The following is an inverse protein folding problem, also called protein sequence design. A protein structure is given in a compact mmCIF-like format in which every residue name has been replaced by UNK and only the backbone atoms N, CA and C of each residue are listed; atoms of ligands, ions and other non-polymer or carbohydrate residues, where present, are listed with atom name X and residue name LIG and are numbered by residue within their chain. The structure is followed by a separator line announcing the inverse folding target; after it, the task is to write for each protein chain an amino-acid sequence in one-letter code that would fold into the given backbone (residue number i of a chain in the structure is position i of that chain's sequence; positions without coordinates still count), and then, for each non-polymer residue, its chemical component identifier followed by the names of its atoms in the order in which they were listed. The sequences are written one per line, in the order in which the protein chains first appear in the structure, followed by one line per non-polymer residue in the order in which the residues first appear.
data_IF_113062230059
#
_entry.id   IF_113062230059
#
_cell.length_a   1.000
_cell.length_b   1.000
_cell.length_c   1.000
_cell.angle_alpha   90.00
_cell.angle_beta   90.00
_cell.angle_gamma   90.00
#
_symmetry.space_group_name_H-M   'P 1'
#
loop_
_entity.id
_entity.type
_entity.pdbx_description
1 polymer ?
#
# COMPACT_ATOMS: atom_id res chain seq x y z
N UNK A 1 1.65 0.36 -33.35
CA UNK A 1 1.94 0.71 -34.74
C UNK A 1 2.61 1.95 -35.53
N UNK A 2 2.54 2.89 -34.89
CA UNK A 2 3.20 4.46 -35.23
C UNK A 2 5.00 4.45 -34.54
N UNK A 3 5.02 3.64 -33.47
CA UNK A 3 6.31 3.34 -33.59
C UNK A 3 7.38 2.60 -33.85
N UNK A 4 6.25 1.85 -35.01
CA UNK A 4 7.33 1.11 -35.96
C UNK A 4 6.82 1.23 -37.35
N UNK A 5 6.65 2.13 -37.69
CA UNK A 5 6.17 2.88 -39.02
C UNK A 5 5.36 1.70 -39.33
N UNK A 6 4.11 1.07 -39.29
CA UNK A 6 3.41 0.21 -39.65
C UNK A 6 3.74 -1.56 -39.69
N UNK A 7 5.34 -1.51 -39.59
CA UNK A 7 5.71 -2.53 -39.81
C UNK A 7 5.23 -3.90 -38.55
N UNK A 8 4.59 -4.41 -38.69
CA UNK A 8 3.96 -5.82 -38.16
C UNK A 8 4.95 -6.89 -37.04
N UNK A 9 6.01 -6.83 -38.10
CA UNK A 9 7.09 -7.85 -36.95
C UNK A 9 7.90 -6.93 -36.12
N UNK A 10 8.29 -6.10 -36.43
CA UNK A 10 8.65 -5.22 -35.47
C UNK A 10 7.27 -4.68 -34.05
N UNK A 11 6.53 -4.33 -34.34
CA UNK A 11 5.56 -4.37 -33.57
C UNK A 11 4.91 -5.76 -32.50
N UNK A 12 5.19 -6.70 -33.11
CA UNK A 12 4.87 -8.03 -32.34
C UNK A 12 6.10 -8.24 -31.67
N UNK A 13 7.56 -7.98 -32.27
CA UNK A 13 8.66 -7.82 -31.42
C UNK A 13 8.22 -7.10 -30.47
N UNK A 14 8.27 -5.67 -30.48
CA UNK A 14 8.53 -4.72 -29.02
C UNK A 14 6.78 -5.29 -28.57
N UNK A 15 5.88 -5.60 -28.64
CA UNK A 15 5.03 -6.46 -28.27
C UNK A 15 5.17 -7.49 -27.14
N UNK A 16 6.11 -8.43 -27.78
CA UNK A 16 7.18 -9.32 -26.82
C UNK A 16 8.10 -9.11 -25.74
N UNK A 17 8.59 -7.64 -26.09
CA UNK A 17 9.55 -7.10 -24.88
C UNK A 17 8.51 -6.42 -24.01
N UNK A 18 7.70 -5.60 -24.44
CA UNK A 18 6.76 -5.59 -23.06
C UNK A 18 6.16 -6.15 -22.23
N UNK A 19 5.97 -7.51 -22.71
CA UNK A 19 5.36 -8.34 -22.06
C UNK A 19 6.45 -9.26 -21.04
N UNK A 20 7.38 -9.47 -21.55
CA UNK A 20 8.56 -9.96 -20.86
C UNK A 20 8.96 -8.80 -19.43
N UNK A 21 9.41 -7.76 -20.01
CA UNK A 21 9.55 -6.46 -18.85
C UNK A 21 8.44 -6.26 -17.48
N UNK A 22 6.64 -6.73 -18.41
CA UNK A 22 5.79 -6.43 -17.64
C UNK A 22 5.99 -7.51 -16.42
N UNK A 23 6.22 -8.60 -16.62
CA UNK A 23 5.93 -9.71 -16.19
C UNK A 23 7.85 -9.70 -15.23
N UNK A 24 8.72 -9.67 -15.55
CA UNK A 24 9.64 -9.28 -14.64
C UNK A 24 9.50 -8.28 -13.22
N UNK A 25 8.93 -6.89 -13.99
CA UNK A 25 8.11 -6.14 -12.58
C UNK A 25 7.41 -6.62 -12.40
N UNK A 26 6.12 -7.42 -12.49
CA UNK A 26 5.27 -7.95 -11.71
C UNK A 26 5.94 -8.63 -10.41
N UNK A 27 7.03 -9.92 -10.83
CA UNK A 27 7.29 -10.05 -9.45
C UNK A 27 8.26 -9.05 -8.52
N UNK A 28 8.77 -8.44 -8.82
CA UNK A 28 9.63 -7.10 -7.77
C UNK A 28 8.65 -6.46 -7.10
N UNK A 29 7.63 -6.21 -7.86
CA UNK A 29 6.30 -5.12 -7.26
C UNK A 29 5.65 -6.05 -6.28
N UNK A 30 5.56 -6.90 -6.70
CA UNK A 30 4.90 -7.82 -5.84
C UNK A 30 5.80 -8.20 -4.50
N UNK A 31 6.75 -8.11 -4.68
CA UNK A 31 7.78 -8.33 -3.17
C UNK A 31 8.01 -7.05 -2.60
N UNK A 32 7.96 -6.29 -3.06
CA UNK A 32 7.97 -4.53 -2.42
C UNK A 32 6.88 -4.52 -2.09
N UNK A 33 5.45 -4.72 -2.52
CA UNK A 33 4.33 -4.22 -1.52
C UNK A 33 3.99 -4.91 -0.51
N UNK A 34 4.81 -6.48 -0.35
CA UNK A 34 4.48 -7.19 0.67
C UNK A 34 5.22 -6.93 1.80
N UNK A 35 6.29 -6.18 1.51
CA UNK A 35 7.42 -5.80 2.47
C UNK A 35 7.05 -4.46 3.04
N UNK A 36 6.57 -3.91 2.26
CA UNK A 36 5.88 -2.38 2.28
C UNK A 36 5.06 -2.55 3.14
N UNK A 37 3.76 -2.65 2.90
CA UNK A 37 2.83 -3.39 4.02
C UNK A 37 2.66 -3.84 5.04
N UNK A 38 3.66 -5.01 5.21
CA UNK A 38 4.20 -5.34 6.71
C UNK A 38 5.25 -4.79 7.24
N UNK A 39 5.51 -3.91 6.92
CA UNK A 39 6.30 -2.70 7.72
C UNK A 39 5.65 -1.88 8.26
N UNK A 40 4.43 -0.81 6.84
CA UNK A 40 3.54 -0.09 7.97
C UNK A 40 2.87 -0.53 8.89
N UNK A 41 1.85 -1.93 8.06
CA UNK A 41 1.81 -2.24 9.50
C UNK A 41 1.74 -2.68 10.76
N UNK A 42 3.17 -3.06 10.83
CA UNK A 42 3.94 -2.99 12.25
C UNK A 42 3.99 -1.84 12.88
N UNK A 43 4.21 -0.64 11.93
CA UNK A 43 4.64 0.97 12.56
C UNK A 43 2.99 1.40 13.07
N UNK A 44 1.77 1.03 12.54
CA UNK A 44 0.96 1.54 12.33
C UNK A 44 -0.07 0.90 14.04
N UNK A 45 0.23 -0.43 13.92
CA UNK A 45 -0.02 -1.54 15.21
C UNK A 45 0.47 -0.82 16.64
N UNK A 46 1.47 -0.79 16.50
CA UNK A 46 2.30 -0.04 17.87
C UNK A 46 1.68 1.58 17.84
N UNK A 47 1.92 2.51 17.12
CA UNK A 47 1.15 3.87 16.73
C UNK A 47 -0.11 3.37 17.61
N UNK A 48 -0.98 2.92 17.11
CA UNK A 48 -2.80 2.66 17.59
C UNK A 48 -2.68 1.96 18.87
N UNK A 49 -1.78 1.36 19.61
CA UNK A 49 -2.00 0.50 20.55
C UNK A 49 -1.74 1.33 21.66
N UNK A 50 -0.86 2.80 21.35
CA UNK A 50 -0.21 3.84 22.26
C UNK A 50 -1.38 5.09 22.63
N UNK A 51 -2.20 5.29 23.20
CA UNK A 51 -3.35 6.88 23.14
C UNK A 51 -2.52 7.81 23.45
N UNK A 52 -1.55 7.77 24.48
CA UNK A 52 -0.67 8.73 25.15
C UNK A 52 0.27 9.61 23.80
N UNK A 53 0.48 8.95 22.79
CA UNK A 53 1.07 9.55 21.32
C UNK A 53 -0.33 10.08 20.72
N UNK A 54 -0.97 10.11 20.93
CA UNK A 54 -2.58 10.63 20.25
C UNK A 54 -2.78 11.89 20.72
N UNK A 55 -2.02 12.64 22.13
CA UNK A 55 -2.12 13.48 22.62
C UNK A 55 -2.87 14.85 21.76
N UNK A 56 -3.41 15.08 20.69
CA UNK A 56 -3.06 15.83 19.82
C UNK A 56 -5.28 15.90 19.43
N UNK A 57 -5.79 14.86 19.54
CA UNK A 57 -7.33 14.95 18.76
C UNK A 57 -8.26 14.09 20.03
N UNK A 58 -9.14 14.45 19.87
CA UNK A 58 -10.88 14.29 20.54
C UNK A 58 -11.27 12.90 20.42
N UNK A 59 -11.29 11.98 21.58
CA UNK A 59 -11.78 10.92 22.02
C UNK A 59 -12.43 10.29 20.98
N UNK A 60 -12.36 9.10 20.16
CA UNK A 60 -13.06 9.06 19.00
C UNK A 60 -14.14 7.79 19.89
N UNK A 61 -15.27 7.95 19.46
CA UNK A 61 -17.05 6.91 19.70
C UNK A 61 -16.32 5.97 19.27
N UNK A 62 -16.51 4.80 19.87
CA UNK A 62 -16.01 3.43 19.70
C UNK A 62 -17.58 3.29 18.86
N UNK A 63 -17.12 2.97 17.48
CA UNK A 63 -18.09 1.96 16.45
C UNK A 63 -18.24 0.89 17.40
N UNK A 64 -19.58 0.44 17.18
CA UNK A 64 -20.24 -0.83 18.20
C UNK A 64 -19.21 -2.14 16.66
N UNK A 65 -19.28 -3.25 17.15
CA UNK A 65 -18.53 -4.15 16.36
C UNK A 65 -20.00 -4.40 15.31
N UNK A 66 -19.36 -4.60 13.69
CA UNK A 66 -19.98 -4.93 12.72
C UNK A 66 -20.37 -6.41 12.64
N UNK A 67 -21.44 -7.33 12.80
CA UNK A 67 -21.72 -8.56 12.36
C UNK A 67 -20.55 -9.20 11.86
N UNK A 68 -20.28 -10.06 12.25
CA UNK A 68 -18.83 -11.29 11.87
C UNK A 68 -18.07 -10.93 12.10
N UNK A 69 -17.40 -9.60 12.15
CA UNK A 69 -15.55 -8.95 12.18
C UNK A 69 -15.55 -9.22 13.96
N UNK A 70 -14.49 -9.28 13.99
CA UNK A 70 -14.11 -9.34 15.60
C UNK A 70 -14.15 -8.01 15.82
N UNK A 71 -14.24 -7.89 17.47
CA UNK A 71 -14.16 -6.56 17.94
C UNK A 71 -12.49 -6.30 17.57
N UNK A 72 -12.61 -4.79 17.63
CA UNK A 72 -10.87 -4.39 17.52
C UNK A 72 -9.90 -4.16 18.64
N UNK A 73 -8.87 -4.77 18.28
CA UNK A 73 -7.95 -4.74 19.71
C UNK A 73 -7.29 -3.23 19.74
N UNK A 74 -6.42 -2.82 20.85
CA UNK A 74 -5.97 -1.86 20.66
C UNK A 74 -4.73 -1.56 19.32
N UNK A 75 -4.36 -2.30 19.30
CA UNK A 75 -3.39 -2.42 17.90
C UNK A 75 -3.98 -2.64 16.81
N UNK A 76 -5.39 -3.11 16.21
CA UNK A 76 -5.77 -3.62 15.10
C UNK A 76 -6.44 -2.36 14.68
N UNK A 77 -5.73 -1.39 14.19
CA UNK A 77 -6.10 0.31 13.68
C UNK A 77 -6.50 -0.10 12.43
N UNK A 78 -7.03 -1.06 11.46
CA UNK A 78 -7.70 -1.58 10.40
C UNK A 78 -9.22 -1.45 11.09
N UNK A 79 -9.38 -2.07 11.92
CA UNK A 79 -10.69 -2.27 12.55
C UNK A 79 -11.57 -0.94 13.44
N UNK A 80 -10.03 -0.49 14.35
CA UNK A 80 -10.33 0.37 15.35
C UNK A 80 -9.72 1.96 15.45
N UNK A 81 -9.12 2.72 14.09
CA UNK A 81 -8.28 3.33 13.58
C UNK A 81 -8.40 4.35 14.10
N UNK A 82 -7.07 5.30 15.09
CA UNK A 82 -6.98 6.58 16.08
C UNK A 82 -7.10 7.54 14.64
N UNK A 83 -7.57 9.04 14.98
CA UNK A 83 -7.14 10.04 14.70
C UNK A 83 -5.58 10.31 14.08
N UNK A 84 -5.39 10.89 12.95
CA UNK A 84 -5.96 11.05 11.69
C UNK A 84 -6.35 10.03 10.95
N UNK A 85 -5.38 8.53 10.95
CA UNK A 85 -5.52 7.85 10.08
C UNK A 85 -7.20 6.85 9.82
N UNK A 86 -7.95 7.54 10.69
CA UNK A 86 -9.19 6.83 10.41
C UNK A 86 -9.91 7.50 9.12
N UNK A 87 -9.06 8.79 8.97
CA UNK A 87 -9.90 9.92 7.55
C UNK A 87 -9.63 9.32 6.38
N UNK A 88 -7.74 8.85 6.85
CA UNK A 88 -7.54 8.26 5.40
C UNK A 88 -8.56 7.01 5.01
N UNK A 89 -8.33 6.00 6.11
CA UNK A 89 -8.87 4.88 6.30
C UNK A 89 -9.90 4.23 6.14
N UNK A 90 -10.87 5.37 6.37
CA UNK A 90 -12.41 4.91 6.08
C UNK A 90 -12.92 4.05 4.93
N UNK A 91 -12.32 5.09 3.37
CA UNK A 91 -12.83 4.41 1.80
C UNK A 91 -12.06 2.99 2.08
N UNK A 92 -11.04 3.04 1.97
CA UNK A 92 -9.96 1.88 1.57
C UNK A 92 -10.25 0.29 2.81
N UNK A 93 -10.91 0.64 4.21
CA UNK A 93 -11.25 -0.30 4.82
C UNK A 93 -12.98 -0.77 4.64
N UNK A 94 -13.69 0.11 4.13
CA UNK A 94 -14.85 -0.53 3.93
C UNK A 94 -14.89 -0.87 2.49
N UNK A 95 -14.18 -0.51 1.61
CA UNK A 95 -13.52 -1.62 0.48
C UNK A 95 -12.92 -3.24 0.80
N UNK A 96 -12.00 -3.07 2.02
CA UNK A 96 -11.29 -4.34 2.15
C UNK A 96 -12.52 -5.35 2.74
N UNK A 97 -13.30 -4.80 3.83
CA UNK A 97 -14.23 -5.34 3.97
C UNK A 97 -15.73 -6.03 3.41
N UNK A 98 -15.80 -4.94 2.22
CA UNK A 98 -16.38 -5.54 1.44
C UNK A 98 -15.99 -7.14 0.90
N UNK A 99 -14.40 -6.62 0.32
CA UNK A 99 -13.69 -7.94 -0.14
C UNK A 99 -13.45 -9.00 0.24
N UNK A 100 -13.17 -9.33 1.87
CA UNK A 100 -13.08 -9.84 2.61
C UNK A 100 -14.39 -11.31 3.05
N UNK A 101 -15.24 -10.10 3.23
CA UNK A 101 -16.85 -10.93 3.09
C UNK A 101 -17.09 -12.05 1.75
N UNK A 102 -16.85 -11.22 0.69
CA UNK A 102 -17.28 -12.25 -0.58
C UNK A 102 -15.84 -12.99 -0.87
N UNK A 103 -14.69 -12.88 -0.17
CA UNK A 103 -13.83 -14.02 -0.28
C UNK A 103 -14.15 -14.89 1.12
N UNK A 104 -14.37 -14.66 1.75
CA UNK A 104 -15.27 -15.69 2.76
C UNK A 104 -16.70 -16.31 2.25
N UNK A 105 -17.27 -15.71 1.68
CA UNK A 105 -18.77 -16.36 1.32
C UNK A 105 -18.03 -17.66 0.22
N UNK A 106 -17.42 -17.12 -0.71
CA UNK A 106 -16.84 -17.75 -1.44
C UNK A 106 -15.53 -19.38 -1.02
N UNK A 107 -15.72 -19.51 0.06
CA UNK A 107 -14.81 -20.13 0.65
C UNK A 107 -15.68 -21.71 0.51
N UNK A 108 -15.40 -22.93 0.40
CA UNK A 108 -16.22 -24.06 0.31
C UNK A 108 -16.34 -24.22 1.83
N UNK A 109 -17.76 -25.48 2.14
CA UNK A 109 -18.31 -25.53 3.05
C UNK A 109 -17.08 -26.25 4.08
N UNK A 110 -16.04 -27.31 3.33
CA UNK A 110 -14.61 -27.68 4.14
C UNK A 110 -14.00 -26.94 4.58
N UNK A 111 -13.91 -25.77 4.12
CA UNK A 111 -12.99 -24.54 4.14
C UNK A 111 -12.86 -24.10 6.23
N UNK A 112 -11.56 -24.45 6.77
CA UNK A 112 -11.61 -24.53 8.38
C UNK A 112 -11.92 -22.75 8.81
N UNK A 113 -11.78 -21.70 7.54
CA UNK A 113 -12.10 -20.63 8.19
C UNK A 113 -13.31 -20.20 7.36
N UNK A 114 -14.67 -21.34 6.87
CA UNK A 114 -15.91 -20.96 6.75
C UNK A 114 -16.21 -20.02 7.44
N UNK A 115 -16.30 -20.16 8.44
CA UNK A 115 -17.36 -19.41 9.82
C UNK A 115 -17.06 -18.73 10.58
N UNK A 116 -15.28 -18.28 10.52
CA UNK A 116 -14.58 -17.93 10.98
C UNK A 116 -14.66 -16.15 11.09
N UNK A 117 -14.64 -15.32 11.82
CA UNK A 117 -14.69 -13.97 12.12
C UNK A 117 -13.90 -13.09 11.07
N UNK A 118 -13.97 -12.24 10.22
CA UNK A 118 -13.14 -11.54 9.84
C UNK A 118 -12.14 -10.56 10.72
N UNK A 119 -10.78 -10.97 10.41
CA UNK A 119 -9.72 -10.60 11.25
C UNK A 119 -9.20 -8.90 10.59
N UNK A 120 -8.32 -8.49 11.56
CA UNK A 120 -7.44 -7.74 10.86
C UNK A 120 -6.66 -7.62 10.01
N UNK A 121 -6.35 -8.97 9.56
CA UNK A 121 -5.30 -9.73 8.38
C UNK A 121 -6.13 -9.95 7.49
N UNK A 122 -7.31 -10.27 7.51
CA UNK A 122 -8.33 -10.33 6.37
C UNK A 122 -8.59 -9.32 5.73
N UNK A 123 -8.52 -8.23 6.62
CA UNK A 123 -8.81 -6.96 5.74
C UNK A 123 -7.46 -6.33 5.13
N UNK A 124 -6.24 -6.97 5.60
CA UNK A 124 -5.04 -5.94 5.25
C UNK A 124 -4.65 -6.50 4.11
N UNK A 125 -4.92 -8.23 4.13
CA UNK A 125 -4.94 -8.88 2.90
C UNK A 125 -5.34 -8.34 1.60
N UNK A 126 -6.76 -7.41 1.78
CA UNK A 126 -7.61 -7.01 0.57
C UNK A 126 -7.00 -5.72 0.27
N UNK A 127 -5.74 -5.03 0.89
CA UNK A 127 -5.43 -3.78 0.16
C UNK A 127 -4.21 -4.17 -0.48
N UNK A 128 -4.36 -2.77 -1.42
CA UNK A 128 -3.35 -2.93 -2.88
C UNK A 128 -2.03 -1.92 -2.73
N UNK A 129 -1.17 -1.90 -3.05
CA UNK A 129 0.08 -0.89 -3.23
C UNK A 129 -0.81 0.24 -3.10
N UNK A 130 -1.40 1.00 -3.86
CA UNK A 130 -2.50 2.31 -3.76
C UNK A 130 -3.03 2.68 -2.74
N UNK A 131 -3.21 1.61 -2.09
CA UNK A 131 -3.76 1.99 -0.30
C UNK A 131 -2.60 2.55 0.21
N UNK A 132 -1.04 2.36 0.35
CA UNK A 132 -0.13 2.89 1.26
C UNK A 132 0.59 3.83 0.87
N UNK A 133 0.20 4.16 -0.78
CA UNK A 133 0.27 5.51 -1.10
C UNK A 133 -0.46 6.75 -0.73
N UNK A 134 -1.22 6.28 -0.12
CA UNK A 134 -2.02 7.54 0.49
C UNK A 134 -1.91 8.07 1.95
N UNK A 135 -0.95 6.57 2.39
CA UNK A 135 -0.67 7.19 3.78
C UNK A 135 0.55 7.80 3.66
N UNK A 136 1.24 7.83 3.36
CA UNK A 136 2.50 8.61 3.35
C UNK A 136 2.26 10.00 2.78
N UNK A 137 3.36 10.96 2.98
CA UNK A 137 3.49 12.51 2.79
C UNK A 137 3.41 12.90 1.65
N UNK A 138 2.71 14.11 1.31
CA UNK A 138 2.48 14.81 -0.22
C UNK A 138 2.99 16.22 -0.26
N UNK A 139 3.47 16.39 -1.19
CA UNK A 139 4.25 17.60 -1.21
C UNK A 139 3.27 18.83 -1.60
N UNK A 140 2.18 18.38 -2.68
CA UNK A 140 1.01 19.50 -2.34
C UNK A 140 0.43 19.61 -1.20
N UNK A 141 0.63 20.71 -0.50
CA UNK A 141 0.46 21.63 0.65
C UNK A 141 -1.20 21.75 0.65
N UNK A 142 -1.77 22.24 -0.69
CA UNK A 142 -3.23 22.22 -0.70
C UNK A 142 -4.02 20.66 -0.24
N UNK A 143 -3.37 19.62 -0.32
CA UNK A 143 -4.08 18.67 -0.78
C UNK A 143 -4.86 18.46 0.70
N UNK A 144 -6.27 18.06 0.34
CA UNK A 144 -7.50 18.17 1.84
C UNK A 144 -6.85 17.27 3.06
N UNK A 145 -5.85 16.20 2.83
CA UNK A 145 -5.21 15.58 3.69
C UNK A 145 -3.43 16.17 4.09
N UNK A 146 -3.13 16.84 3.40
CA UNK A 146 -1.40 17.30 3.63
C UNK A 146 -1.32 17.26 5.34
N UNK A 147 -2.29 17.77 6.40
CA UNK A 147 -1.87 18.05 7.85
C UNK A 147 -1.60 16.44 7.94
N UNK A 148 -2.87 15.68 7.76
CA UNK A 148 -3.29 14.06 8.57
C UNK A 148 -1.84 13.50 8.04
N UNK A 149 -1.38 13.39 6.62
CA UNK A 149 -0.62 12.62 6.03
C UNK A 149 0.58 12.81 6.96
N UNK A 150 1.00 14.23 6.93
CA UNK A 150 2.24 14.67 7.78
C UNK A 150 2.50 14.18 8.80
N UNK A 151 1.04 14.52 9.88
CA UNK A 151 1.26 14.09 10.91
C UNK A 151 1.51 12.74 11.19
N UNK A 152 0.56 12.08 10.66
CA UNK A 152 1.07 10.36 10.74
C UNK A 152 2.35 10.14 10.07
N UNK A 153 2.88 10.74 9.50
CA UNK A 153 4.35 9.88 9.36
C UNK A 153 4.93 10.73 10.61
N UNK A 154 5.55 11.85 11.00
CA UNK A 154 5.67 11.98 12.37
C UNK A 154 5.85 11.55 13.79
N UNK A 155 4.57 10.87 13.48
CA UNK A 155 3.88 10.08 14.98
C UNK A 155 3.87 8.79 14.47
N UNK A 156 4.30 7.86 13.46
CA UNK A 156 4.01 6.51 12.90
C UNK A 156 4.74 5.97 11.86
N UNK A 157 4.39 6.28 10.42
CA UNK A 157 4.85 5.58 9.45
C UNK A 157 6.30 5.37 9.15
N UNK A 158 6.94 6.83 9.32
CA UNK A 158 8.28 6.75 9.39
C UNK A 158 9.22 5.40 10.11
N UNK A 159 8.50 4.79 11.28
CA UNK A 159 9.43 3.69 12.11
C UNK A 159 9.36 2.39 10.73
N UNK A 160 8.71 2.55 9.60
CA UNK A 160 8.49 1.47 9.00
C UNK A 160 9.61 1.48 8.37
N UNK A 161 10.56 2.97 8.12
CA UNK A 161 11.21 2.92 7.05
C UNK A 161 13.02 3.60 7.91
N UNK A 162 13.40 3.27 9.29
CA UNK A 162 14.40 3.15 9.55
C UNK A 162 15.68 3.53 9.38
N UNK A 163 15.81 3.39 7.43
CA UNK A 163 16.79 3.77 6.99
C UNK A 163 17.22 5.00 5.95
N UNK A 164 16.02 5.30 6.27
CA UNK A 164 15.72 6.78 5.24
C UNK A 164 16.20 7.69 6.56
N UNK A 165 17.48 7.78 6.91
CA UNK A 165 17.86 9.25 7.58
C UNK A 165 18.16 10.19 7.05
N UNK A 166 18.30 10.46 5.93
CA UNK A 166 18.06 11.67 4.97
C UNK A 166 16.70 11.96 4.69
N UNK A 167 15.81 11.42 4.84
CA UNK A 167 14.51 11.87 4.17
C UNK A 167 12.90 12.19 5.25
N UNK A 168 14.00 12.90 6.23
CA UNK A 168 13.23 13.38 7.61
C UNK A 168 11.38 13.85 7.29
N UNK A 169 11.37 14.11 6.21
CA UNK A 169 9.91 14.79 5.81
C UNK A 169 9.30 13.54 4.91
N UNK A 170 9.86 12.48 4.86
CA UNK A 170 9.53 11.42 3.88
C UNK A 170 9.10 11.73 2.22
N UNK A 171 9.58 12.97 1.80
CA UNK A 171 9.09 13.12 0.89
C UNK A 171 9.80 12.30 -0.69
N UNK A 172 11.06 11.81 0.04
CA UNK A 172 11.39 10.86 -0.97
C UNK A 172 11.25 9.74 -1.39
N UNK A 173 11.27 9.42 -0.36
CA UNK A 173 9.82 8.00 -0.19
C UNK A 173 8.87 8.03 -0.62
N UNK A 174 7.83 8.83 -0.50
CA UNK A 174 6.53 9.40 -0.36
C UNK A 174 6.86 9.44 -2.45
N UNK A 175 7.51 10.09 -3.05
CA UNK A 175 8.05 10.32 -4.60
C UNK A 175 8.24 8.53 -5.53
N UNK A 176 9.41 8.35 -4.55
CA UNK A 176 9.44 6.85 -5.06
C UNK A 176 8.46 6.03 -5.01
N UNK A 177 7.60 5.73 -3.72
CA UNK A 177 6.61 4.76 -3.81
C UNK A 177 5.83 4.96 -5.09
N UNK A 178 5.76 6.57 -4.99
CA UNK A 178 4.35 6.76 -6.17
C UNK A 178 4.81 7.16 -7.36
N UNK A 179 6.26 6.57 -7.97
CA UNK A 179 6.75 6.20 -9.29
C UNK A 179 6.09 4.41 -9.49
N UNK A 180 6.49 3.80 -8.03
CA UNK A 180 6.50 2.18 -8.14
C UNK A 180 4.85 1.99 -8.02
N UNK A 181 4.09 2.99 -7.81
CA UNK A 181 2.57 2.51 -7.92
C UNK A 181 2.35 3.19 -8.93
N UNK A 182 2.64 3.98 -10.46
CA UNK A 182 2.68 4.33 -11.62
C UNK A 182 2.77 3.25 -12.08
N UNK A 183 3.94 2.49 -11.95
CA UNK A 183 4.48 1.04 -12.77
C UNK A 183 3.47 0.34 -12.68
N UNK A 184 3.56 -0.02 -10.89
CA UNK A 184 2.40 -1.22 -11.12
C UNK A 184 1.23 -1.36 -11.80
N UNK A 185 -0.06 -0.19 -11.63
CA UNK A 185 -0.40 0.08 -12.78
C UNK A 185 -0.38 -0.47 -14.36
N UNK A 186 0.60 0.27 -14.84
CA UNK A 186 0.93 0.15 -15.82
C UNK A 186 1.37 -0.94 -16.74
N UNK A 187 2.12 -1.87 -15.58
CA UNK A 187 1.98 -3.53 -15.82
C UNK A 187 0.55 -4.58 -15.46
N UNK A 188 0.03 -4.06 -14.66
CA UNK A 188 -1.38 -4.67 -14.19
C UNK A 188 -2.29 -4.63 -15.77
N UNK A 189 -2.28 -3.29 -16.23
CA UNK A 189 -3.08 -2.47 -17.14
C UNK A 189 -2.39 -3.50 -18.75
N UNK A 190 -1.23 -3.65 -18.60
CA UNK A 190 -0.38 -3.88 -19.87
C UNK A 190 -0.47 -3.29 -20.75
N UNK A 191 -0.50 -1.91 -19.93
CA UNK A 191 0.01 -0.64 -20.64
C UNK A 191 1.65 -0.39 -21.61
N UNK A 192 2.35 0.34 -22.82
CA UNK A 192 3.65 -0.17 -22.91
C UNK A 192 4.49 0.76 -21.99
N UNK A 193 5.84 -0.17 -22.27
CA UNK A 193 6.39 0.67 -21.01
C UNK A 193 7.76 0.79 -21.94
N UNK A 194 7.65 1.15 -22.64
CA UNK A 194 9.07 1.44 -23.51
C UNK A 194 9.81 3.07 -23.12
N UNK A 195 8.59 3.65 -22.42
CA UNK A 195 9.06 5.29 -21.89
C UNK A 195 9.54 5.22 -20.33
N UNK A 196 9.53 3.91 -20.03
CA UNK A 196 10.08 3.41 -18.63
C UNK A 196 11.31 3.46 -18.61
N UNK A 197 12.19 3.92 -17.30
CA UNK A 197 13.41 3.89 -17.20
C UNK A 197 13.56 2.54 -16.37
N UNK A 198 13.95 1.50 -17.10
CA UNK A 198 13.36 0.40 -16.17
C UNK A 198 14.69 -0.53 -15.35
N UNK A 199 15.89 0.57 -15.66
CA UNK A 199 16.80 0.50 -14.33
C UNK A 199 16.44 1.11 -13.47
N UNK A 200 16.18 2.23 -13.27
CA UNK A 200 15.43 3.44 -12.49
C UNK A 200 14.51 2.62 -11.56
N UNK A 201 13.48 1.93 -11.76
CA UNK A 201 12.48 1.55 -11.12
C UNK A 201 13.06 0.25 -10.75
N UNK A 202 13.10 -0.51 -11.08
CA UNK A 202 14.14 -2.16 -10.44
C UNK A 202 15.31 -1.22 -9.40
N UNK A 203 15.58 -0.08 -9.44
CA UNK A 203 16.33 0.73 -8.05
C UNK A 203 15.76 0.82 -7.42
N UNK A 204 14.61 1.69 -7.68
CA UNK A 204 13.86 2.56 -6.57
C UNK A 204 13.05 0.67 -5.76
N UNK A 205 12.58 -0.04 -6.36
CA UNK A 205 12.25 -0.83 -5.48
C UNK A 205 12.61 -1.93 -4.71
N UNK A 206 14.61 -2.38 -4.95
CA UNK A 206 14.99 -2.93 -4.49
C UNK A 206 15.27 -1.96 -2.84
N UNK A 207 15.48 -0.42 -3.12
CA UNK A 207 15.56 0.55 -1.93
C UNK A 207 14.77 0.00 -0.82
N UNK A 208 13.30 -0.16 -1.33
CA UNK A 208 12.35 -0.14 -0.23
C UNK A 208 12.26 -1.69 0.44
N UNK A 209 12.79 -2.59 -0.70
CA UNK A 209 12.77 -4.30 0.05
C UNK A 209 14.12 -4.50 0.97
N UNK A 210 15.88 -4.08 0.15
CA UNK A 210 16.28 -4.04 0.89
C UNK A 210 17.87 -2.97 1.29
N UNK A 211 17.98 -2.68 2.36
CA UNK A 211 18.52 -1.15 2.43
C UNK A 211 19.89 -1.43 1.91
N UNK A 212 20.18 -2.76 2.14
CA UNK A 212 22.05 -3.05 2.53
C UNK A 212 22.44 -3.29 0.67
N UNK A 213 21.16 -3.85 0.10
CA UNK A 213 21.95 -4.48 -1.56
C UNK A 213 21.65 -2.85 -2.31
N UNK A 214 21.84 -1.40 -1.82
CA UNK A 214 22.06 -0.63 -2.76
C UNK A 214 23.25 0.49 -2.50
N UNK A 215 24.33 0.12 -1.76
CA UNK A 215 25.26 0.85 -1.63
C UNK A 215 27.08 0.66 -2.25
#
# INVERSE_FOLDING_TARGET
MDACHNDTVKALELYRWNLQLASAFQEVLSITEIVMRNAIDGALRTWNAHPDQQRRVIPHASQPPRANVLPPGPADWILGAASPLNSLMRSPRDTALRQAREARSRRPASHPRKAAPITHDDLLAQFTFGVFTKLLPTTDTTHRNYANRKLLWEQAVHHAFPHYTDDLDGEILADRVGRLHSLRNRVSHMEPLLSVNAVARHTDALKDVHPELTR
#
